data_IF_192879196674
#
_entry.id   IF_192879196674
#
_cell.length_a   1.000
_cell.length_b   1.000
_cell.length_c   1.000
_cell.angle_alpha   90.00
_cell.angle_beta   90.00
_cell.angle_gamma   90.00
#
_symmetry.space_group_name_H-M   'P 1'
#
loop_
_entity.id
_entity.type
_entity.pdbx_description
1 polymer ?
#
# COMPACT_ATOMS: atom_id res chain seq x y z
N UNK A 1 -15.43 -18.72 6.12
CA UNK A 1 -14.00 -19.37 5.85
C UNK A 1 -13.17 -19.78 6.51
N UNK A 2 -12.66 -20.61 5.53
CA UNK A 2 -11.53 -21.43 6.85
C UNK A 2 -9.88 -21.01 6.60
N UNK A 3 -9.44 -20.71 7.47
CA UNK A 3 -7.89 -19.92 7.73
C UNK A 3 -7.08 -20.97 8.10
N UNK A 4 -5.90 -20.94 7.33
CA UNK A 4 -4.58 -21.74 7.84
C UNK A 4 -3.30 -20.69 8.10
N UNK A 5 -2.81 -20.49 9.39
CA UNK A 5 -1.78 -19.67 9.63
C UNK A 5 -0.48 -20.88 8.78
N UNK A 6 -0.03 -19.18 8.38
CA UNK A 6 1.52 -20.26 7.98
C UNK A 6 2.18 -19.38 7.77
N UNK A 7 4.04 -19.76 9.19
CA UNK A 7 4.72 -19.07 9.22
C UNK A 7 5.23 -18.44 8.14
N UNK A 8 5.53 -16.98 7.98
CA UNK A 8 6.00 -16.15 7.44
C UNK A 8 7.80 -16.15 6.75
N UNK A 9 8.21 -17.13 7.73
CA UNK A 9 9.26 -17.72 7.41
C UNK A 9 9.72 -18.95 7.95
N UNK A 10 10.38 -19.28 7.37
CA UNK A 10 10.64 -20.93 8.21
C UNK A 10 11.54 -20.79 9.47
N UNK A 11 12.43 -19.59 9.41
CA UNK A 11 13.67 -19.57 11.06
C UNK A 11 12.84 -18.17 11.88
N UNK A 12 11.28 -18.50 11.47
CA UNK A 12 10.90 -17.50 12.54
C UNK A 12 10.43 -18.39 13.51
N UNK A 13 10.31 -17.33 15.02
CA UNK A 13 9.35 -18.35 16.40
C UNK A 13 8.23 -18.70 15.90
N UNK A 14 7.69 -19.73 16.11
CA UNK A 14 6.18 -20.51 16.49
C UNK A 14 5.32 -19.76 17.16
N UNK A 15 5.89 -19.53 18.69
CA UNK A 15 5.50 -18.89 19.62
C UNK A 15 5.01 -17.87 19.08
N UNK A 16 5.22 -16.71 18.28
CA UNK A 16 5.09 -15.24 18.37
C UNK A 16 3.98 -15.33 17.08
N UNK A 17 2.65 -14.66 17.10
CA UNK A 17 1.56 -14.97 16.59
C UNK A 17 1.91 -14.01 15.79
N UNK A 18 2.77 -12.99 15.60
CA UNK A 18 3.12 -11.72 14.69
C UNK A 18 3.57 -12.49 13.35
N UNK A 19 4.63 -13.30 13.40
CA UNK A 19 5.30 -14.48 12.54
C UNK A 19 4.36 -15.04 11.48
N UNK A 20 2.99 -15.12 11.82
CA UNK A 20 2.11 -15.90 10.92
C UNK A 20 1.45 -15.26 10.09
N UNK A 21 0.97 -15.47 8.57
CA UNK A 21 0.16 -15.00 7.71
C UNK A 21 -0.82 -15.99 7.79
N UNK A 22 -2.16 -14.96 7.58
CA UNK A 22 -3.79 -15.82 7.74
C UNK A 22 -4.07 -16.09 6.66
N UNK A 23 -3.84 -17.31 5.88
CA UNK A 23 -4.15 -17.92 4.40
C UNK A 23 -5.63 -18.34 4.38
N UNK A 24 -6.42 -17.26 3.62
CA UNK A 24 -7.51 -17.76 3.46
C UNK A 24 -8.26 -19.11 2.42
N UNK A 25 -8.80 -19.52 3.03
CA UNK A 25 -9.31 -21.37 2.11
C UNK A 25 -10.31 -21.13 1.33
N UNK A 26 -10.58 -20.34 0.36
CA UNK A 26 -11.84 -19.51 -0.38
C UNK A 26 -11.85 -21.01 -0.70
N UNK A 27 -13.55 -21.04 -1.68
CA UNK A 27 -14.25 -21.75 -2.19
C UNK A 27 -13.75 -21.72 -3.48
N UNK A 28 -14.20 -22.89 -4.40
CA UNK A 28 -13.23 -22.94 -5.89
C UNK A 28 -14.36 -22.25 -6.48
N UNK A 29 -15.85 -22.35 -6.11
CA UNK A 29 -16.84 -21.35 -7.16
C UNK A 29 -16.71 -19.40 -6.61
N UNK A 30 -16.42 -19.25 -5.15
CA UNK A 30 -15.79 -18.12 -5.39
C UNK A 30 -14.86 -17.28 -5.58
N UNK A 31 -13.89 -18.52 -6.00
CA UNK A 31 -12.93 -17.64 -6.77
C UNK A 31 -12.58 -17.72 -8.35
N UNK A 32 -13.66 -18.41 -8.67
CA UNK A 32 -14.36 -18.13 -10.12
C UNK A 32 -15.23 -16.77 -9.90
N UNK A 33 -15.86 -16.89 -9.47
CA UNK A 33 -16.89 -15.69 -9.08
C UNK A 33 -15.98 -13.88 -9.02
N UNK A 34 -14.49 -14.11 -7.94
CA UNK A 34 -13.68 -13.47 -8.03
C UNK A 34 -13.24 -12.92 -9.48
N UNK A 35 -12.76 -13.44 -9.96
CA UNK A 35 -12.34 -14.00 -10.96
C UNK A 35 -12.97 -13.27 -12.39
N UNK A 36 -14.16 -13.35 -12.71
CA UNK A 36 -15.35 -12.92 -13.38
C UNK A 36 -15.22 -11.23 -13.32
N UNK A 37 -15.45 -11.07 -11.91
CA UNK A 37 -15.61 -9.37 -11.88
C UNK A 37 -14.31 -9.22 -12.02
N UNK A 38 -13.02 -9.23 -11.09
CA UNK A 38 -11.79 -9.14 -11.80
C UNK A 38 -11.78 -8.67 -13.07
N UNK A 39 -11.65 -9.62 -13.86
CA UNK A 39 -11.60 -9.26 -15.38
C UNK A 39 -12.90 -8.26 -15.91
N UNK A 40 -13.97 -7.88 -15.64
CA UNK A 40 -14.38 -6.44 -16.16
C UNK A 40 -14.18 -5.79 -14.90
N UNK A 41 -13.99 -5.85 -13.90
CA UNK A 41 -13.22 -4.41 -13.35
C UNK A 41 -12.04 -3.68 -14.03
N UNK A 42 -10.90 -4.87 -14.78
CA UNK A 42 -9.69 -4.77 -14.69
C UNK A 42 -10.17 -4.25 -16.92
N UNK A 43 -11.29 -4.50 -17.53
CA UNK A 43 -12.06 -3.89 -18.24
C UNK A 43 -12.72 -2.13 -18.11
N UNK A 44 -13.17 -2.28 -16.91
CA UNK A 44 -13.67 -1.07 -16.88
C UNK A 44 -12.71 0.56 -16.19
N UNK A 45 -11.96 -0.15 -14.98
CA UNK A 45 -10.89 0.97 -14.97
C UNK A 45 -10.22 1.48 -15.56
N UNK A 46 -9.44 0.95 -16.61
CA UNK A 46 -8.61 1.88 -17.39
C UNK A 46 -9.56 2.81 -18.61
N UNK A 47 -10.57 2.05 -19.00
CA UNK A 47 -11.76 2.77 -19.65
C UNK A 47 -12.49 4.00 -19.05
N UNK A 48 -12.23 4.33 -17.77
CA UNK A 48 -12.82 5.68 -17.25
C UNK A 48 -11.99 6.06 -16.55
N UNK A 49 -10.27 6.10 -16.88
CA UNK A 49 -9.31 6.90 -16.15
C UNK A 49 -8.74 6.52 -14.35
N UNK A 50 -9.80 5.47 -14.21
CA UNK A 50 -9.42 5.15 -12.30
C UNK A 50 -8.51 4.39 -12.56
N UNK A 51 -7.59 4.81 -12.56
CA UNK A 51 -6.17 4.29 -11.97
C UNK A 51 -4.99 4.86 -11.75
N UNK A 52 -4.34 4.78 -10.70
CA UNK A 52 -3.28 5.48 -10.62
C UNK A 52 -2.10 5.15 -11.08
N UNK A 53 -1.58 6.11 -11.59
CA UNK A 53 -0.89 6.28 -12.69
C UNK A 53 0.21 5.09 -12.10
N UNK A 54 1.09 5.59 -10.98
CA UNK A 54 2.30 5.52 -9.93
C UNK A 54 1.92 4.06 -8.88
N UNK A 55 0.54 3.72 -9.47
CA UNK A 55 0.71 2.12 -9.13
C UNK A 55 1.27 0.88 -9.48
N UNK A 56 2.32 -0.06 -9.33
CA UNK A 56 2.66 -0.79 -10.23
C UNK A 56 2.35 -2.47 -9.62
N UNK A 57 2.19 -2.12 -8.05
CA UNK A 57 1.54 -3.99 -7.28
C UNK A 57 0.18 -4.29 -8.05
N UNK A 58 0.00 -5.39 -8.54
CA UNK A 58 -1.16 -5.87 -8.57
C UNK A 58 -1.82 -4.96 -10.19
N UNK A 59 -1.09 -4.45 -10.89
CA UNK A 59 -1.97 -3.96 -12.49
C UNK A 59 -0.87 -4.86 -13.02
N UNK A 60 -1.59 -4.76 -14.10
CA UNK A 60 -1.58 -5.31 -15.41
C UNK A 60 -0.19 -4.90 -16.10
N UNK A 61 0.59 -5.84 -16.87
CA UNK A 61 1.50 -5.13 -17.47
C UNK A 61 2.55 -4.55 -16.46
N UNK A 62 2.96 -4.39 -14.95
CA UNK A 62 3.70 -3.75 -14.28
C UNK A 62 4.77 -4.22 -13.42
N UNK A 63 5.62 -4.62 -12.94
CA UNK A 63 6.20 -5.72 -12.35
C UNK A 63 6.75 -4.75 -11.45
N UNK A 64 7.87 -5.57 -10.43
CA UNK A 64 8.92 -5.04 -9.62
C UNK A 64 9.92 -3.81 -10.33
N UNK A 65 10.29 -4.63 -11.74
CA UNK A 65 11.33 -4.16 -12.07
C UNK A 65 10.77 -2.81 -12.89
N UNK A 66 9.41 -2.56 -13.54
CA UNK A 66 8.97 -1.07 -13.99
C UNK A 66 8.61 0.00 -12.64
N UNK A 67 8.66 -0.25 -11.54
CA UNK A 67 8.40 0.43 -10.77
C UNK A 67 10.05 1.26 -10.08
N UNK A 68 11.26 0.02 -10.00
CA UNK A 68 12.49 0.43 -9.92
C UNK A 68 13.11 1.25 -11.27
N UNK A 69 12.30 1.00 -11.93
CA UNK A 69 13.03 1.39 -13.36
C UNK A 69 12.69 3.11 -13.53
N UNK A 70 11.54 3.36 -13.14
CA UNK A 70 10.81 4.73 -12.61
C UNK A 70 11.71 5.21 -11.86
N UNK A 71 11.83 4.86 -10.42
CA UNK A 71 12.43 5.60 -9.69
C UNK A 71 13.99 5.72 -9.78
N UNK A 72 14.19 4.75 -10.43
CA UNK A 72 16.55 4.88 -10.66
C UNK A 72 16.44 6.35 -11.63
N UNK A 73 15.46 5.81 -12.74
CA UNK A 73 15.39 7.08 -13.81
C UNK A 73 15.22 8.52 -13.01
N UNK A 74 14.55 8.63 -12.44
CA UNK A 74 13.82 10.02 -11.79
C UNK A 74 15.15 10.27 -10.92
N UNK A 75 16.23 9.60 -9.78
CA UNK A 75 16.83 9.81 -8.81
C UNK A 75 18.13 9.98 -9.77
N UNK A 76 18.58 9.32 -11.20
CA UNK A 76 19.25 9.77 -11.51
C UNK A 76 19.77 11.17 -12.46
N UNK A 77 18.06 11.10 -12.85
CA UNK A 77 18.27 12.91 -13.70
C UNK A 77 18.13 13.96 -12.39
N UNK A 78 17.83 13.68 -11.21
CA UNK A 78 17.79 14.63 -10.10
C UNK A 78 19.27 14.65 -9.81
N UNK A 79 19.91 13.89 -9.46
CA UNK A 79 21.27 13.82 -9.07
C UNK A 79 22.05 14.67 -10.40
N UNK A 80 22.17 14.32 -11.81
CA UNK A 80 22.53 14.74 -13.12
C UNK A 80 22.26 16.47 -13.19
N UNK A 81 21.23 16.82 -12.66
CA UNK A 81 21.09 18.59 -11.90
C UNK A 81 21.37 18.44 -10.90
N UNK A 82 22.22 17.83 -9.96
CA UNK A 82 23.74 18.41 -8.85
C UNK A 82 22.53 18.92 -7.93
N UNK A 83 20.87 17.82 -7.72
CA UNK A 83 20.58 17.86 -6.91
C UNK A 83 20.59 16.35 -5.70
N UNK A 84 20.60 16.52 -4.36
CA UNK A 84 20.10 15.42 -3.65
C UNK A 84 18.75 14.83 -3.54
N UNK A 85 19.13 13.72 -3.59
CA UNK A 85 17.44 12.88 -3.61
C UNK A 85 17.06 12.14 -2.27
N UNK A 86 16.07 12.37 -1.37
CA UNK A 86 15.20 11.97 -0.35
C UNK A 86 14.21 10.76 -1.06
N UNK A 87 14.77 9.71 -0.28
CA UNK A 87 13.60 8.40 -0.82
C UNK A 87 13.36 8.16 0.79
N UNK A 88 12.25 8.11 0.81
CA UNK A 88 11.25 7.46 2.09
C UNK A 88 10.10 6.30 1.49
N UNK A 89 10.69 5.33 2.45
CA UNK A 89 9.81 3.59 2.55
C UNK A 89 9.37 3.88 3.36
N UNK A 90 7.91 3.88 3.37
CA UNK A 90 6.48 3.38 3.93
C UNK A 90 5.71 2.21 3.81
N UNK A 91 5.88 1.69 4.88
CA UNK A 91 5.52 0.55 5.07
C UNK A 91 4.23 -0.23 5.49
N UNK A 92 2.92 -0.75 5.13
CA UNK A 92 1.91 -0.54 5.51
C UNK A 92 1.58 -1.65 6.75
N UNK A 93 1.02 -1.71 7.95
CA UNK A 93 0.70 -2.92 8.99
C UNK A 93 -0.26 -3.56 8.53
N UNK A 94 -0.17 -4.96 8.48
CA UNK A 94 -1.41 -5.86 8.20
C UNK A 94 -2.50 -5.10 6.76
N UNK A 95 -2.09 -4.55 5.92
CA UNK A 95 -2.54 -4.03 5.01
C UNK A 95 -3.76 -4.37 4.58
N UNK A 96 -3.60 -5.82 4.41
CA UNK A 96 -5.07 -6.06 3.44
C UNK A 96 -5.78 -6.85 4.03
N UNK A 97 -5.52 -7.20 5.83
CA UNK A 97 -6.17 -7.43 7.31
C UNK A 97 -6.94 -6.21 7.33
N UNK A 98 -6.60 -4.86 7.12
CA UNK A 98 -7.22 -3.70 7.83
C UNK A 98 -8.05 -2.96 7.06
N UNK A 99 -8.53 -3.48 5.83
CA UNK A 99 -9.39 -2.85 5.00
C UNK A 99 -10.73 -3.06 5.76
N UNK A 100 -11.45 -1.71 5.67
CA UNK A 100 -12.75 -1.70 6.29
C UNK A 100 -13.99 -1.84 5.08
N UNK A 101 -14.95 -2.28 6.16
CA UNK A 101 -16.04 -2.92 4.83
C UNK A 101 -16.73 -1.72 4.67
N UNK A 102 -17.08 -1.46 5.52
CA UNK A 102 -18.28 0.31 5.75
C UNK A 102 -17.47 1.54 4.86
N UNK A 103 -16.23 1.95 5.05
CA UNK A 103 -15.56 2.69 4.75
C UNK A 103 -15.16 2.27 3.49
N UNK A 104 -14.67 1.07 2.82
CA UNK A 104 -14.15 0.62 1.25
C UNK A 104 -15.85 0.99 0.42
N UNK A 105 -17.21 1.01 0.98
CA UNK A 105 -18.03 1.14 -0.12
C UNK A 105 -18.29 2.89 -0.56
N UNK A 106 -18.03 3.68 0.54
CA UNK A 106 -18.25 5.00 -0.07
C UNK A 106 -17.24 5.08 -1.05
N UNK A 107 -15.94 5.16 -1.19
CA UNK A 107 -14.97 4.92 -2.24
C UNK A 107 -15.01 4.41 -3.31
N UNK A 108 -15.72 3.02 -3.46
CA UNK A 108 -16.35 2.53 -4.82
C UNK A 108 -17.16 3.13 -5.47
N UNK A 109 -18.37 3.77 -4.42
CA UNK A 109 -19.32 4.43 -5.03
C UNK A 109 -18.64 6.05 -5.69
N UNK A 110 -17.97 6.59 -4.38
CA UNK A 110 -17.71 8.17 -4.88
C UNK A 110 -16.59 8.42 -5.84
N UNK A 111 -15.57 7.56 -6.17
CA UNK A 111 -14.11 7.74 -6.63
C UNK A 111 -14.58 6.71 -7.50
N UNK A 112 -14.84 5.19 -7.54
CA UNK A 112 -14.68 4.44 -8.79
C UNK A 112 -15.73 4.60 -9.40
N UNK A 113 -16.94 4.88 -8.95
CA UNK A 113 -18.34 5.13 -9.64
C UNK A 113 -19.32 4.12 -9.90
N UNK A 114 -18.57 2.97 -8.85
CA UNK A 114 -19.38 1.90 -8.81
C UNK A 114 -20.86 1.94 -8.23
N UNK A 115 -22.04 1.63 -8.87
CA UNK A 115 -23.37 1.84 -8.25
C UNK A 115 -24.30 0.79 -8.20
N UNK A 116 -25.62 0.74 -8.05
CA UNK A 116 -26.54 -0.27 -7.84
C UNK A 116 -26.03 -1.59 -7.64
N UNK A 117 -26.75 -2.26 -8.70
CA UNK A 117 -26.27 -3.97 -8.75
C UNK A 117 -24.97 -4.26 -8.34
N UNK A 118 -23.86 -3.79 -8.80
CA UNK A 118 -22.98 -4.27 -8.93
C UNK A 118 -22.38 -3.40 -7.23
N UNK A 119 -22.32 -2.39 -6.90
CA UNK A 119 -22.41 -1.95 -5.29
C UNK A 119 -23.36 -3.09 -4.74
N UNK A 120 -23.92 -3.25 -4.72
CA UNK A 120 -25.00 -4.19 -3.64
C UNK A 120 -23.98 -5.89 -4.10
N UNK A 121 -23.16 -5.79 -4.58
CA UNK A 121 -22.59 -7.52 -5.14
C UNK A 121 -21.07 -6.67 -4.15
N UNK A 122 -20.73 -6.05 -4.24
CA UNK A 122 -19.11 -5.70 -3.46
C UNK A 122 -19.71 -5.79 -1.96
N UNK A 123 -21.03 -5.02 -1.95
CA UNK A 123 -21.37 -4.71 -0.60
C UNK A 123 -21.75 -6.41 0.82
N UNK A 124 -22.13 -6.87 -0.73
CA UNK A 124 -22.74 -8.45 -0.16
C UNK A 124 -21.01 -9.42 -0.28
N UNK A 125 -20.42 -9.43 -0.92
CA UNK A 125 -18.69 -10.20 -0.78
C UNK A 125 -18.27 -9.46 0.41
N UNK A 126 -18.00 -8.30 0.39
CA UNK A 126 -17.65 -7.93 1.82
C UNK A 126 -18.09 -8.45 3.21
N UNK A 127 -19.22 -7.69 3.38
CA UNK A 127 -20.06 -7.84 4.55
C UNK A 127 -20.37 -9.43 4.90
N UNK A 128 -21.24 -9.24 6.27
CA UNK A 128 -21.72 -10.82 6.83
C UNK A 128 -20.45 -12.00 6.72
N UNK A 129 -19.46 -11.84 6.41
CA UNK A 129 -18.16 -12.99 6.79
C UNK A 129 -18.04 -13.54 8.30
N UNK A 130 -17.85 -14.55 8.11
CA UNK A 130 -17.38 -15.19 9.38
C UNK A 130 -16.03 -16.22 8.49
N UNK A 131 -15.26 -16.44 10.00
CA UNK A 131 -13.92 -17.29 9.57
C UNK A 131 -13.53 -18.28 10.81
N UNK A 132 -13.04 -19.43 10.49
CA UNK A 132 -12.83 -19.96 11.90
C UNK A 132 -10.94 -20.23 11.52
N UNK A 133 -10.43 -20.86 11.99
CA UNK A 133 -8.78 -20.97 12.07
C UNK A 133 -8.35 -22.28 12.41
N UNK A 134 -7.80 -22.93 11.52
CA UNK A 134 -7.73 -24.57 11.07
C UNK A 134 -6.14 -24.76 11.45
N UNK A 135 -5.67 -25.64 12.70
CA UNK A 135 -4.46 -25.93 13.07
C UNK A 135 -4.24 -27.63 13.15
N UNK A 136 -3.61 -28.00 12.42
CA UNK A 136 -3.87 -29.77 12.28
C UNK A 136 -5.12 -30.00 12.21
N UNK A 137 -5.75 -30.73 13.06
CA UNK A 137 -7.03 -31.49 13.19
C UNK A 137 -7.94 -30.45 14.21
N UNK A 138 -7.60 -29.13 14.61
CA UNK A 138 -7.98 -28.63 15.60
C UNK A 138 -8.82 -27.32 14.90
N UNK A 139 -9.82 -26.61 15.04
CA UNK A 139 -10.74 -26.08 14.63
C UNK A 139 -10.92 -24.94 15.47
N UNK A 140 -10.90 -23.47 15.61
CA UNK A 140 -11.51 -22.49 16.37
C UNK A 140 -12.95 -22.27 16.65
N UNK A 141 -13.96 -21.82 17.25
CA UNK A 141 -15.02 -21.40 16.54
C UNK A 141 -15.16 -20.30 15.56
N UNK A 142 -16.32 -20.64 15.00
CA UNK A 142 -16.11 -19.21 14.21
C UNK A 142 -16.55 -17.87 14.24
N UNK A 143 -15.81 -17.04 14.16
CA UNK A 143 -16.03 -15.34 14.38
C UNK A 143 -16.18 -14.54 13.23
N UNK A 144 -17.01 -13.41 13.60
CA UNK A 144 -17.09 -12.73 12.34
C UNK A 144 -16.39 -11.76 11.63
N UNK A 145 -15.71 -11.27 10.32
CA UNK A 145 -14.73 -10.75 10.05
C UNK A 145 -15.90 -9.73 9.30
N UNK A 146 -15.34 -8.56 9.91
CA UNK A 146 -15.52 -6.82 10.27
C UNK A 146 -14.53 -6.20 9.55
N UNK A 147 -13.53 -6.75 9.13
CA UNK A 147 -12.36 -5.88 7.98
C UNK A 147 -11.33 -7.09 7.55
N UNK A 148 -10.92 -6.56 6.60
CA UNK A 148 -9.84 -6.76 5.41
C UNK A 148 -10.75 -7.99 4.45
N UNK A 149 -9.46 -8.02 3.15
CA UNK A 149 -9.99 -8.90 2.29
C UNK A 149 -9.34 -10.15 2.38
N UNK A 150 -9.84 -11.11 2.41
CA UNK A 150 -9.42 -12.44 2.20
C UNK A 150 -7.53 -12.96 1.45
N UNK A 151 -6.89 -12.72 2.58
CA UNK A 151 -5.64 -13.74 2.11
C UNK A 151 -5.65 -14.83 1.21
N UNK A 152 -4.96 -14.60 -0.56
CA UNK A 152 -5.38 -16.10 -1.35
C UNK A 152 -6.76 -15.72 -2.35
N UNK A 153 -7.30 -14.10 -1.92
CA UNK A 153 -8.17 -13.93 -2.65
C UNK A 153 -7.98 -13.44 -4.39
N UNK A 154 -8.58 -13.66 -5.32
CA UNK A 154 -8.32 -12.97 -6.66
C UNK A 154 -8.32 -11.83 -6.88
N UNK A 155 -9.67 -11.11 -5.78
CA UNK A 155 -9.93 -10.27 -6.10
C UNK A 155 -9.43 -8.89 -5.05
N UNK A 156 -9.16 -9.41 -3.70
CA UNK A 156 -8.81 -8.72 -3.23
C UNK A 156 -7.36 -7.47 -3.08
N UNK A 157 -6.48 -8.43 -4.17
CA UNK A 157 -5.22 -7.41 -4.29
C UNK A 157 -5.99 -5.90 -4.90
N UNK A 158 -6.77 -6.03 -5.79
CA UNK A 158 -7.31 -4.92 -7.01
C UNK A 158 -8.31 -4.19 -5.94
N UNK A 159 -9.08 -4.77 -5.17
CA UNK A 159 -9.31 -4.19 -4.14
C UNK A 159 -8.85 -2.84 -3.08
N UNK A 160 -7.89 -3.49 -3.03
CA UNK A 160 -6.98 -2.84 -1.94
C UNK A 160 -6.57 -1.56 -2.33
N UNK A 161 -6.12 -1.52 -4.02
CA UNK A 161 -5.40 -0.90 -4.78
C UNK A 161 -6.64 0.10 -5.28
N UNK A 162 -7.33 0.22 -5.30
CA UNK A 162 -8.81 0.75 -5.13
C UNK A 162 -8.75 1.77 -3.92
N UNK A 163 -8.60 0.75 -2.72
CA UNK A 163 -9.12 1.44 -1.32
C UNK A 163 -8.08 2.23 -0.81
N UNK A 164 -6.68 2.13 -1.78
CA UNK A 164 -5.78 3.33 -1.24
C UNK A 164 -5.52 3.96 -2.30
N UNK A 165 -6.20 4.25 -3.50
CA UNK A 165 -6.28 4.79 -4.73
C UNK A 165 -6.37 6.54 -4.08
N UNK A 166 -7.13 7.14 -3.21
CA UNK A 166 -6.82 8.49 -2.92
C UNK A 166 -5.99 8.90 -2.89
N UNK A 167 -4.73 8.15 -2.24
CA UNK A 167 -3.26 8.64 -1.73
C UNK A 167 -2.77 8.93 -3.12
N UNK A 168 -2.71 8.98 -4.10
CA UNK A 168 -2.01 9.51 -5.19
C UNK A 168 -2.09 10.63 -5.41
N UNK A 169 -3.53 11.45 -5.18
CA UNK A 169 -4.01 12.32 -5.02
C UNK A 169 -3.23 13.71 -3.95
N UNK A 170 -3.59 13.13 -2.44
CA UNK A 170 -3.08 13.54 -1.68
C UNK A 170 -1.32 13.81 -1.92
N UNK A 171 -0.56 12.51 -2.27
CA UNK A 171 0.92 12.93 -3.00
C UNK A 171 1.06 13.90 -3.55
N UNK A 172 0.03 14.03 -5.08
CA UNK A 172 0.17 14.98 -6.22
C UNK A 172 0.14 16.17 -5.44
N UNK A 173 -0.75 16.19 -4.46
CA UNK A 173 -1.02 18.15 -3.99
C UNK A 173 0.37 18.96 -3.34
N UNK A 174 1.06 17.74 -2.63
CA UNK A 174 2.35 18.14 -2.48
C UNK A 174 3.52 18.23 -3.03
N UNK A 175 3.03 17.99 -4.93
CA UNK A 175 4.08 17.66 -6.17
C UNK A 175 5.29 17.10 -5.26
N UNK A 176 4.81 16.03 -4.82
CA UNK A 176 6.03 14.83 -4.34
C UNK A 176 5.66 13.73 -5.89
N UNK A 177 7.25 12.95 -5.87
CA UNK A 177 7.39 11.91 -6.71
C UNK A 177 7.09 10.57 -5.88
N UNK A 178 6.31 9.60 -6.47
CA UNK A 178 5.77 8.98 -5.61
C UNK A 178 6.24 7.30 -6.26
N UNK A 179 5.49 5.95 -5.20
CA UNK A 179 5.14 4.93 -6.38
C UNK A 179 4.82 4.24 -5.54
N UNK A 180 3.64 3.59 -5.55
CA UNK A 180 2.80 2.35 -4.70
C UNK A 180 3.54 1.54 -5.46
N UNK A 181 3.64 -0.25 -4.96
CA UNK A 181 3.62 -1.18 -4.77
C UNK A 181 2.56 -2.16 -3.83
N UNK A 182 2.23 -2.70 -4.30
CA UNK A 182 0.87 -3.20 -3.74
C UNK A 182 0.41 -2.10 -1.93
N UNK A 183 1.01 -2.82 -0.71
CA UNK A 183 1.21 -2.00 0.58
C UNK A 183 2.24 -1.07 0.59
N UNK A 184 3.92 -1.12 -0.32
CA UNK A 184 4.31 -0.77 0.29
C UNK A 184 4.28 0.80 -0.61
N UNK A 185 4.32 1.91 -0.01
CA UNK A 185 4.55 2.91 -0.34
C UNK A 185 5.99 4.15 -0.10
N UNK A 186 6.70 4.29 -1.69
CA UNK A 186 7.62 5.53 -1.77
C UNK A 186 7.13 6.58 -2.27
N UNK A 187 7.81 7.62 -1.50
CA UNK A 187 7.83 8.97 -1.54
C UNK A 187 9.31 9.16 -2.03
N UNK A 188 9.80 10.24 -3.28
CA UNK A 188 11.27 10.80 -3.47
C UNK A 188 10.88 11.89 -3.85
N UNK A 189 11.86 12.97 -3.56
CA UNK A 189 11.82 14.56 -3.74
C UNK A 189 13.45 14.72 -3.82
N UNK A 190 13.41 15.49 -4.95
CA UNK A 190 14.66 16.38 -4.96
C UNK A 190 15.12 17.34 -3.73
N UNK A 191 16.28 17.29 -3.00
CA UNK A 191 16.48 18.15 -1.93
C UNK A 191 17.70 19.12 -2.83
N UNK A 192 17.46 20.61 -3.54
CA UNK A 192 18.11 21.70 -3.81
C UNK A 192 19.65 21.78 -3.10
N UNK A 193 20.43 21.35 -3.37
CA UNK A 193 21.75 21.68 -2.60
C UNK A 193 21.91 23.41 -2.34
N UNK A 194 21.63 24.05 -3.49
CA UNK A 194 21.67 25.58 -3.53
C UNK A 194 20.44 26.17 -2.77
N UNK A 195 19.99 26.90 -1.60
CA UNK A 195 18.62 27.49 -1.40
C UNK A 195 18.15 26.91 -0.24
N UNK A 196 18.11 26.56 0.65
CA UNK A 196 17.71 26.11 2.02
C UNK A 196 16.19 25.12 2.02
N UNK A 197 16.23 24.51 1.22
CA UNK A 197 14.29 24.07 0.87
C UNK A 197 14.58 23.46 1.88
N UNK A 198 13.05 23.78 2.85
CA UNK A 198 12.53 23.16 4.00
C UNK A 198 12.10 21.98 3.76
N UNK A 199 12.09 21.01 4.24
CA UNK A 199 11.50 19.74 4.56
C UNK A 199 10.12 19.79 5.20
N UNK A 200 9.64 20.58 5.72
CA UNK A 200 8.27 21.41 6.35
C UNK A 200 7.34 20.87 5.47
N UNK A 201 7.06 20.88 4.04
CA UNK A 201 6.05 19.79 2.97
C UNK A 201 6.06 18.72 3.11
N UNK A 202 7.36 18.14 3.44
CA UNK A 202 7.00 16.56 3.71
C UNK A 202 6.57 16.30 4.80
N UNK A 203 7.08 16.89 6.16
CA UNK A 203 6.26 16.27 7.30
C UNK A 203 5.28 16.86 7.17
N UNK A 204 4.13 17.92 6.75
CA UNK A 204 3.07 18.15 6.00
C UNK A 204 2.18 17.13 5.58
N UNK A 205 2.86 16.86 4.20
CA UNK A 205 2.51 15.29 3.80
C UNK A 205 2.60 14.30 4.60
N UNK A 206 3.38 13.83 5.22
CA UNK A 206 3.83 12.33 5.91
C UNK A 206 2.54 13.01 7.44
N UNK A 207 2.45 14.12 7.64
CA UNK A 207 0.95 13.96 8.88
C UNK A 207 -0.24 13.57 7.85
N UNK A 208 -0.57 14.31 7.09
CA UNK A 208 -1.89 14.40 6.18
C UNK A 208 -2.13 12.90 5.71
N UNK A 209 -0.65 12.45 5.19
CA UNK A 209 -0.96 10.88 4.82
C UNK A 209 -1.48 9.93 5.87
N UNK A 210 -1.08 10.15 7.46
CA UNK A 210 -0.83 9.40 8.45
C UNK A 210 -1.98 9.65 9.03
N UNK A 211 -2.75 10.88 8.59
CA UNK A 211 -3.88 11.40 9.46
C UNK A 211 -5.39 10.47 8.04
N UNK A 212 -4.73 10.45 6.98
CA UNK A 212 -5.76 9.71 6.35
C UNK A 212 -6.14 8.32 6.41
N UNK A 213 -4.74 7.96 6.89
CA UNK A 213 -4.28 6.10 6.66
C UNK A 213 -5.39 6.22 7.79
N UNK A 214 -5.35 6.35 9.32
CA UNK A 214 -5.74 6.15 10.57
C UNK A 214 -7.26 6.31 9.75
N UNK A 215 -7.74 7.87 9.30
CA UNK A 215 -9.02 7.50 9.10
C UNK A 215 -9.80 6.70 7.53
N UNK A 216 -8.83 6.19 7.25
CA UNK A 216 -9.35 4.66 6.29
C UNK A 216 -8.92 3.49 7.09
N UNK A 217 -8.77 3.54 8.67
CA UNK A 217 -8.42 2.25 9.51
C UNK A 217 -6.98 1.36 8.66
N UNK A 218 -6.01 1.99 8.28
CA UNK A 218 -5.06 2.27 7.78
C UNK A 218 -3.54 2.10 8.83
N UNK A 219 -2.53 1.68 9.15
CA UNK A 219 -1.71 2.14 9.97
C UNK A 219 -0.34 1.76 9.27
N UNK A 220 0.77 2.82 9.09
CA UNK A 220 1.76 2.87 9.30
C UNK A 220 2.61 1.73 10.21
N UNK A 221 3.65 0.96 9.39
CA UNK A 221 4.47 0.67 10.39
C UNK A 221 5.86 1.21 10.12
N UNK A 222 5.89 1.84 11.80
CA UNK A 222 7.03 2.86 12.04
C UNK A 222 8.17 1.97 11.90
N UNK A 223 8.49 0.93 12.38
CA UNK A 223 9.70 0.14 12.24
C UNK A 223 10.15 -0.17 11.22
N UNK A 224 9.54 -0.48 10.37
CA UNK A 224 9.82 -1.09 8.82
C UNK A 224 9.93 0.75 7.86
N UNK A 225 9.61 1.50 8.69
CA UNK A 225 9.61 3.18 7.77
C UNK A 225 11.10 2.89 7.78
N UNK A 226 11.14 3.82 6.17
CA UNK A 226 13.57 3.72 5.79
C UNK A 226 13.35 5.00 5.40
N UNK A 227 14.69 6.01 5.35
CA UNK A 227 14.91 6.87 4.84
C UNK A 227 15.93 6.80 4.32
N UNK A 228 16.18 6.77 2.91
CA UNK A 228 18.05 6.61 1.91
C UNK A 228 17.92 8.41 1.04
N UNK A 229 19.32 8.36 1.42
CA UNK A 229 19.51 10.03 0.63
C UNK A 229 20.45 9.68 -0.23
N UNK A 230 20.47 9.85 -1.62
CA UNK A 230 21.26 9.63 -2.45
C UNK A 230 21.39 10.96 -2.84
N UNK A 231 23.07 10.85 -3.52
CA UNK A 231 23.90 12.45 -3.44
C UNK A 231 25.50 11.60 -3.94
N UNK A 232 26.26 12.69 -4.16
CA UNK A 232 27.78 12.17 -3.74
C UNK A 232 28.17 13.38 -2.40
N UNK A 233 29.27 13.17 -2.42
CA UNK A 233 29.87 13.28 -0.86
C UNK A 233 29.99 15.14 -0.56
N UNK A 234 30.43 15.91 -1.72
CA UNK A 234 30.50 16.99 -1.46
C UNK A 234 28.63 17.92 -1.37
N UNK A 235 27.32 16.98 -2.13
CA UNK A 235 26.23 17.50 -1.82
C UNK A 235 25.45 17.19 0.01
N UNK A 236 26.16 15.87 0.11
CA UNK A 236 26.31 15.62 1.46
C UNK A 236 26.75 16.21 2.55
N UNK A 237 28.22 16.79 2.08
CA UNK A 237 28.63 17.58 3.36
C UNK A 237 27.91 18.94 3.14
N UNK A 238 27.09 19.61 2.12
CA UNK A 238 26.70 20.68 1.77
C UNK A 238 25.15 20.20 2.91
N UNK A 239 24.69 19.20 3.14
CA UNK A 239 23.46 18.93 3.69
C UNK A 239 23.30 19.36 5.33
N UNK A 240 23.20 20.61 5.52
CA UNK A 240 22.73 20.86 6.62
C UNK A 240 20.23 21.41 7.19
N UNK A 241 20.01 20.07 6.88
CA UNK A 241 18.67 20.26 7.02
C UNK A 241 18.38 19.31 8.24
N UNK A 242 17.70 19.84 8.73
CA UNK A 242 16.91 19.44 10.16
C UNK A 242 15.91 18.04 9.77
N UNK A 243 16.46 16.96 10.28
CA UNK A 243 15.82 15.81 9.21
C UNK A 243 14.38 14.95 10.26
N UNK A 244 14.65 15.77 11.39
CA UNK A 244 13.08 15.76 12.67
C UNK A 244 12.98 14.34 12.80
N UNK A 245 11.88 14.28 12.58
CA UNK A 245 10.74 12.93 12.76
C UNK A 245 12.19 11.39 11.92
N UNK A 246 12.65 12.08 10.75
CA UNK A 246 13.01 10.89 9.35
C UNK A 246 14.35 10.62 10.22
N UNK A 247 15.28 11.21 11.27
CA UNK A 247 16.59 11.29 11.20
C UNK A 247 16.79 9.34 11.48
N UNK A 248 15.73 9.03 12.63
CA UNK A 248 15.72 7.93 13.05
C UNK A 248 15.44 6.73 12.00
N UNK A 249 14.89 7.08 10.77
CA UNK A 249 14.61 6.01 9.61
C UNK A 249 15.77 6.01 8.90
N UNK A 250 17.01 6.80 9.26
CA UNK A 250 17.81 6.81 7.77
C UNK A 250 18.78 5.85 8.10
N UNK A 251 19.00 5.14 6.52
CA UNK A 251 20.04 3.91 6.71
C UNK A 251 21.13 4.35 5.33
N UNK A 252 22.18 4.36 6.41
CA UNK A 252 23.36 4.67 5.69
C UNK A 252 23.63 3.96 4.95
N UNK A 253 23.71 4.11 3.70
CA UNK A 253 24.06 3.27 2.52
C UNK A 253 25.28 4.17 1.49
#
# INVERSE_FOLDING_TARGET
TSIQPLLKKPNLEPSVVSNFRQVSKLSFILKVLEKIVLIQLQSFLPGNGIEEQFQSGFKSKHSTESALLKINNDILLARDSGDLVLLVFLYLSAALDTVDHEIFISPLEQCVGIRATVLDWFRSYLTNRSFSVNIGNCSSSSTILSCGVPQGSVLGPTLFSLYILPLGSLLRRYGFSFNFYADDIQIYLPLKAAGGASLQPLFDCLTDLKAWLAQNFLKLNEDKTECVLFGDLATFAAFNHDLGLLAHHFKTT
#
